data_IF_442938445883
#
_entry.id   IF_442938445883
#
_cell.length_a   1.000
_cell.length_b   1.000
_cell.length_c   1.000
_cell.angle_alpha   90.00
_cell.angle_beta   90.00
_cell.angle_gamma   90.00
#
_symmetry.space_group_name_H-M   'P 1'
#
loop_
_entity.id
_entity.type
_entity.pdbx_description
1 polymer ?
#
# COMPACT_ATOMS: atom_id res chain seq x y z
N UNK A 1 -11.51 35.64 40.56
CA UNK A 1 -12.16 36.40 39.74
C UNK A 1 -10.71 37.09 38.45
N UNK A 2 -9.47 37.29 38.95
CA UNK A 2 -8.59 37.69 38.76
C UNK A 2 -7.24 36.49 38.21
N UNK A 3 -7.70 35.27 38.99
CA UNK A 3 -6.87 34.23 38.21
C UNK A 3 -7.42 33.65 37.08
N UNK A 4 -8.85 33.51 36.98
CA UNK A 4 -9.70 32.97 35.62
C UNK A 4 -9.71 33.64 34.32
N UNK A 5 -9.49 34.67 34.04
CA UNK A 5 -9.42 35.66 33.44
C UNK A 5 -8.13 35.53 32.30
N UNK A 6 -7.03 35.64 33.22
CA UNK A 6 -5.49 35.11 33.18
C UNK A 6 -5.18 33.75 32.65
N UNK A 7 -5.76 32.60 33.39
CA UNK A 7 -5.78 31.13 32.59
C UNK A 7 -6.26 30.92 31.21
N UNK A 8 -7.77 32.01 31.13
CA UNK A 8 -8.48 32.05 29.88
C UNK A 8 -7.27 32.38 28.79
N UNK A 9 -6.78 33.59 29.04
CA UNK A 9 -5.56 34.67 28.34
C UNK A 9 -4.90 33.77 27.94
N UNK A 10 -4.09 33.34 28.62
CA UNK A 10 -2.93 32.06 28.55
C UNK A 10 -3.15 30.94 27.30
N UNK A 11 -4.61 30.56 27.93
CA UNK A 11 -5.30 29.21 27.13
C UNK A 11 -5.45 29.72 25.81
N UNK A 12 -6.30 31.01 25.00
CA UNK A 12 -6.32 31.58 24.41
C UNK A 12 -5.06 31.53 23.20
N UNK A 13 -4.08 32.25 23.79
CA UNK A 13 -2.88 32.62 23.32
C UNK A 13 -2.17 31.09 22.68
N UNK A 14 -1.92 29.94 23.27
CA UNK A 14 -1.36 28.75 23.36
C UNK A 14 -2.34 27.75 22.06
N UNK A 15 -3.45 28.51 22.12
CA UNK A 15 -4.33 27.98 20.87
C UNK A 15 -3.88 28.71 19.50
N UNK A 16 -3.97 30.24 19.55
CA UNK A 16 -3.44 30.28 18.99
C UNK A 16 -2.54 30.20 17.86
N UNK A 17 -1.20 30.38 18.45
CA UNK A 17 -0.10 29.53 18.22
C UNK A 17 0.12 28.04 17.72
N UNK A 18 -0.81 27.34 18.45
CA UNK A 18 -0.90 25.70 17.25
C UNK A 18 -1.70 25.85 16.22
N UNK A 19 -2.40 26.85 16.41
CA UNK A 19 -3.84 27.47 14.78
C UNK A 19 -2.89 27.76 13.92
N UNK A 20 -1.84 28.74 14.02
CA UNK A 20 -1.38 29.44 13.17
C UNK A 20 -0.09 28.15 12.44
N UNK A 21 0.81 27.60 13.48
CA UNK A 21 1.58 26.63 12.74
C UNK A 21 0.91 25.15 12.00
N UNK A 22 -0.30 25.00 12.37
CA UNK A 22 -1.41 24.38 11.79
C UNK A 22 -1.77 24.93 10.17
N UNK A 23 -1.91 25.88 10.40
CA UNK A 23 -2.43 26.84 9.11
C UNK A 23 -0.96 26.91 7.83
N UNK A 24 0.21 27.01 8.61
CA UNK A 24 1.46 27.30 7.88
C UNK A 24 1.31 25.75 7.25
N UNK A 25 1.56 24.53 7.92
CA UNK A 25 1.49 23.09 7.34
C UNK A 25 0.38 23.17 6.27
N UNK A 26 -1.14 23.66 6.64
CA UNK A 26 -1.71 23.12 5.51
C UNK A 26 -1.82 23.92 4.29
N UNK A 27 -0.81 24.99 4.33
CA UNK A 27 -0.58 25.48 2.95
C UNK A 27 0.76 25.33 2.33
N UNK A 28 1.35 23.95 2.97
CA UNK A 28 2.18 23.32 1.92
C UNK A 28 2.18 22.78 1.29
N UNK A 29 2.78 22.10 0.04
CA UNK A 29 2.41 20.86 -1.09
C UNK A 29 2.15 19.75 -0.10
N UNK A 30 1.18 18.58 -0.50
CA UNK A 30 1.55 17.51 0.38
C UNK A 30 3.16 16.56 0.43
N UNK A 31 3.77 16.79 -0.05
CA UNK A 31 5.08 16.57 -0.49
C UNK A 31 5.70 17.29 0.54
N UNK A 32 5.52 18.35 1.15
CA UNK A 32 6.19 19.20 2.38
C UNK A 32 5.83 19.36 3.28
N UNK A 33 4.26 18.67 3.60
CA UNK A 33 3.23 19.18 4.78
C UNK A 33 4.26 18.51 5.63
N UNK A 34 4.57 18.95 6.97
CA UNK A 34 5.35 18.18 8.28
C UNK A 34 4.17 17.25 8.33
N UNK A 35 4.42 16.17 9.12
CA UNK A 35 3.92 15.01 9.40
C UNK A 35 3.41 15.66 11.74
N UNK A 36 4.36 16.06 11.97
CA UNK A 36 4.91 16.94 13.18
C UNK A 36 4.52 18.19 13.33
N UNK A 37 4.08 19.54 14.39
CA UNK A 37 4.57 20.72 14.80
C UNK A 37 4.60 20.44 15.93
N UNK A 38 5.49 21.35 16.34
CA UNK A 38 6.09 21.89 17.91
C UNK A 38 6.07 23.08 17.84
N UNK A 39 5.20 23.22 19.15
CA UNK A 39 5.08 24.75 19.26
C UNK A 39 5.70 24.87 20.82
N UNK A 40 6.29 25.72 21.27
CA UNK A 40 7.29 25.91 22.67
C UNK A 40 6.39 27.70 22.79
N UNK A 41 7.23 27.45 24.63
CA UNK A 41 6.46 28.87 24.98
C UNK A 41 7.92 29.27 25.64
N UNK A 42 9.45 28.69 25.95
CA UNK A 42 10.67 28.30 26.12
C UNK A 42 10.49 28.20 27.61
N UNK A 43 9.70 27.20 28.18
CA UNK A 43 9.37 26.35 28.92
C UNK A 43 8.77 25.50 29.15
N UNK A 44 7.72 25.54 28.21
CA UNK A 44 7.11 24.22 28.01
C UNK A 44 7.02 23.81 26.31
N UNK A 45 7.40 22.60 25.88
CA UNK A 45 6.90 22.24 24.61
C UNK A 45 6.22 21.66 24.65
N UNK A 46 5.34 21.28 23.12
CA UNK A 46 4.13 20.84 22.92
C UNK A 46 4.24 19.75 21.33
N UNK A 47 4.46 18.99 21.07
CA UNK A 47 4.22 17.98 19.86
C UNK A 47 2.97 17.85 19.66
N UNK A 48 2.30 17.96 18.44
CA UNK A 48 1.52 17.71 18.17
C UNK A 48 1.73 16.78 16.54
N UNK A 49 1.07 16.08 16.96
CA UNK A 49 0.83 14.89 15.20
C UNK A 49 -0.24 15.44 14.51
N UNK A 50 0.06 15.83 13.48
CA UNK A 50 -0.47 16.14 12.17
C UNK A 50 -1.76 15.11 11.36
N UNK A 51 -1.47 14.23 11.66
CA UNK A 51 -1.86 12.70 11.13
C UNK A 51 -3.41 12.09 12.00
N UNK A 52 -3.23 12.78 13.21
CA UNK A 52 -4.36 12.68 14.42
C UNK A 52 -5.25 13.31 14.24
N UNK A 53 -6.55 12.40 14.44
CA UNK A 53 -8.23 12.92 14.11
C UNK A 53 -8.72 14.09 14.55
N UNK A 54 -7.42 14.42 15.79
CA UNK A 54 -7.73 15.74 16.68
C UNK A 54 -5.96 16.30 17.06
N UNK A 55 -5.54 16.97 15.71
CA UNK A 55 -4.33 17.41 16.15
C UNK A 55 -4.25 18.39 16.96
N UNK A 56 -5.36 19.00 17.60
CA UNK A 56 -5.22 20.08 18.13
C UNK A 56 -4.80 19.91 19.63
N UNK A 57 -5.30 18.54 20.05
CA UNK A 57 -5.76 18.24 21.59
C UNK A 57 -4.65 17.00 21.84
N UNK A 58 -4.36 16.70 20.34
CA UNK A 58 -3.64 15.13 20.31
C UNK A 58 -2.24 15.74 20.38
N UNK A 59 -1.70 16.00 21.89
CA UNK A 59 -0.17 16.58 21.94
C UNK A 59 0.49 15.81 23.03
N UNK A 60 1.78 15.43 23.00
CA UNK A 60 2.65 15.26 24.20
C UNK A 60 3.24 16.78 24.30
N UNK A 61 3.26 16.99 25.94
CA UNK A 61 3.69 18.48 26.93
C UNK A 61 4.79 17.80 27.32
N UNK A 62 6.14 18.49 27.68
CA UNK A 62 7.05 18.57 28.31
C UNK A 62 7.65 19.94 28.85
N UNK A 63 8.17 19.93 30.17
CA UNK A 63 8.96 20.87 30.45
C UNK A 63 10.16 21.44 29.90
N UNK A 64 11.31 22.16 29.24
CA UNK A 64 12.71 22.37 28.96
C UNK A 64 13.43 22.39 30.41
N UNK A 65 12.89 21.71 31.32
CA UNK A 65 13.64 21.22 32.49
C UNK A 65 13.83 19.45 32.60
N UNK A 66 12.86 18.69 31.43
CA UNK A 66 12.46 17.81 31.40
C UNK A 66 12.95 17.48 30.31
N UNK A 67 13.51 18.39 29.30
CA UNK A 67 14.15 17.74 27.93
C UNK A 67 14.74 16.36 27.96
N UNK A 68 16.04 16.75 29.19
CA UNK A 68 17.15 15.67 28.66
C UNK A 68 16.73 14.10 29.09
N UNK A 69 15.22 14.37 29.93
CA UNK A 69 14.14 13.12 29.98
C UNK A 69 13.60 12.24 29.47
N UNK A 70 12.90 13.37 28.40
CA UNK A 70 12.03 14.02 27.04
C UNK A 70 12.34 13.84 25.79
N UNK A 71 13.92 13.64 25.15
CA UNK A 71 14.67 13.26 24.13
C UNK A 71 14.01 12.83 23.13
N UNK A 72 13.78 11.70 23.36
CA UNK A 72 13.05 10.66 22.92
C UNK A 72 12.13 10.97 21.93
N UNK A 73 11.05 12.07 22.73
CA UNK A 73 9.92 12.50 21.70
C UNK A 73 10.66 13.64 20.73
N UNK A 74 11.47 14.04 20.56
CA UNK A 74 12.09 14.50 19.51
C UNK A 74 13.06 13.45 18.60
N UNK A 75 13.28 12.32 18.90
CA UNK A 75 13.88 11.69 17.69
C UNK A 75 13.32 11.55 16.47
N UNK A 76 12.66 12.03 16.08
CA UNK A 76 11.75 12.26 14.48
C UNK A 76 13.15 13.87 14.20
N UNK A 77 13.37 14.30 14.74
CA UNK A 77 14.46 15.40 14.50
C UNK A 77 15.61 14.90 13.86
N UNK A 78 16.04 13.94 14.36
CA UNK A 78 17.40 13.61 14.19
C UNK A 78 17.25 11.97 13.25
N UNK A 79 16.36 11.37 13.10
CA UNK A 79 15.91 10.82 11.80
C UNK A 79 14.36 10.70 11.46
N UNK A 80 13.85 11.14 10.94
CA UNK A 80 12.42 10.98 10.71
C UNK A 80 12.11 10.22 10.04
N UNK A 81 13.00 9.81 9.03
CA UNK A 81 12.67 8.32 8.45
C UNK A 81 12.48 7.18 9.64
N UNK A 82 13.01 6.87 10.29
CA UNK A 82 13.20 5.84 11.08
C UNK A 82 12.05 5.81 11.97
N UNK A 83 11.48 7.46 12.60
CA UNK A 83 10.02 6.95 13.03
C UNK A 83 9.00 6.93 11.98
N UNK A 84 9.11 7.61 11.07
CA UNK A 84 8.03 7.00 10.04
C UNK A 84 8.21 5.65 9.68
N UNK A 85 9.31 5.04 9.80
CA UNK A 85 9.31 3.62 9.17
C UNK A 85 8.91 2.82 10.33
N UNK A 86 9.06 3.04 11.48
CA UNK A 86 8.41 2.46 13.06
C UNK A 86 6.65 2.72 13.54
N UNK A 87 6.33 4.44 12.99
CA UNK A 87 4.61 4.23 12.94
C UNK A 87 4.29 3.34 11.47
N UNK A 88 4.47 3.20 10.69
CA UNK A 88 4.00 2.51 9.28
C UNK A 88 4.44 0.84 9.64
N UNK A 89 5.80 0.67 10.73
CA UNK A 89 5.51 -0.65 10.93
C UNK A 89 4.59 -1.11 12.02
N UNK A 90 4.10 0.21 12.93
CA UNK A 90 3.15 -0.58 14.23
C UNK A 90 1.72 -0.46 12.95
N UNK A 91 0.83 0.87 12.45
CA UNK A 91 -0.13 0.58 11.71
C UNK A 91 -0.29 -0.77 10.94
N UNK A 92 0.85 -0.95 10.28
CA UNK A 92 1.13 -2.38 9.68
C UNK A 92 0.96 -3.54 10.02
N UNK A 93 1.61 -3.81 11.91
CA UNK A 93 1.27 -5.01 12.92
C UNK A 93 0.02 -4.95 12.96
N UNK A 94 -0.71 -4.14 13.68
CA UNK A 94 -2.14 -4.00 13.99
C UNK A 94 -2.96 -4.34 12.41
N UNK A 95 -2.59 -3.49 11.31
CA UNK A 95 -3.40 -4.21 10.15
C UNK A 95 -3.59 -5.70 9.25
N UNK A 96 -2.30 -6.31 10.37
CA UNK A 96 -1.67 -7.38 9.46
C UNK A 96 -2.47 -8.05 11.01
N UNK A 97 -2.81 -8.30 11.61
CA UNK A 97 -3.49 -9.09 12.82
C UNK A 97 -5.08 -8.69 12.27
N UNK A 98 -6.01 -7.69 11.93
CA UNK A 98 -6.83 -7.73 11.08
C UNK A 98 -7.81 -8.28 10.24
N UNK A 99 -6.61 -8.23 9.82
CA UNK A 99 -6.68 -9.30 7.92
C UNK A 99 -6.28 -10.78 8.31
N UNK A 100 -5.13 -11.21 9.46
CA UNK A 100 -5.72 -12.55 10.11
C UNK A 100 -7.17 -13.24 11.00
N UNK A 101 -8.25 -12.16 11.25
CA UNK A 101 -8.86 -11.82 11.71
C UNK A 101 -10.27 -12.27 10.85
N UNK A 102 -9.68 -11.60 9.83
CA UNK A 102 -10.99 -11.69 8.47
C UNK A 102 -10.50 -12.93 7.79
N UNK A 103 -9.24 -13.45 7.86
CA UNK A 103 -8.66 -14.44 7.11
C UNK A 103 -9.20 -15.85 8.20
N UNK A 104 -9.16 -16.27 8.84
CA UNK A 104 -9.85 -17.32 10.19
C UNK A 104 -11.86 -17.39 9.82
N UNK A 105 -12.10 -16.62 9.74
CA UNK A 105 -13.51 -16.27 9.60
C UNK A 105 -14.10 -16.41 8.58
N UNK A 106 -13.16 -16.28 7.24
CA UNK A 106 -13.78 -16.67 5.89
C UNK A 106 -13.06 -18.60 5.74
N UNK A 107 -11.97 -18.55 6.24
CA UNK A 107 -11.61 -19.88 5.81
C UNK A 107 -12.60 -21.00 6.91
N UNK A 108 -13.26 -20.30 7.99
CA UNK A 108 -14.62 -21.58 8.55
C UNK A 108 -16.14 -21.73 7.42
N UNK A 109 -15.52 -20.78 6.39
CA UNK A 109 -16.76 -20.65 5.41
C UNK A 109 -16.58 -21.32 4.27
N UNK A 110 -15.59 -21.93 3.99
CA UNK A 110 -15.11 -22.87 2.91
C UNK A 110 -15.87 -24.28 2.96
N UNK A 111 -16.16 -25.12 1.92
CA UNK A 111 -16.56 -26.53 2.34
C UNK A 111 -15.43 -27.20 2.49
N UNK A 112 -14.04 -27.22 2.43
CA UNK A 112 -13.09 -27.93 2.30
C UNK A 112 -12.08 -27.23 2.88
N UNK A 113 -12.09 -26.29 4.03
CA UNK A 113 -10.65 -25.23 3.87
C UNK A 113 -9.27 -25.77 4.21
N UNK A 114 -9.45 -27.15 4.43
CA UNK A 114 -7.55 -27.35 4.61
C UNK A 114 -7.51 -27.65 2.63
N UNK A 115 -7.76 -28.30 1.82
CA UNK A 115 -7.53 -28.23 0.63
C UNK A 115 -6.73 -26.99 -0.04
N UNK A 116 -5.98 -27.52 -0.82
CA UNK A 116 -4.35 -26.96 -1.38
C UNK A 116 -5.57 -26.12 -2.09
N UNK A 117 -6.47 -26.38 -2.58
CA UNK A 117 -7.40 -24.92 -3.71
C UNK A 117 -7.81 -24.10 -2.62
N UNK A 118 -8.50 -24.37 -2.07
CA UNK A 118 -9.39 -23.55 -0.96
C UNK A 118 -8.82 -22.09 -0.18
N UNK A 119 -6.99 -22.97 0.31
CA UNK A 119 -6.27 -21.90 0.90
C UNK A 119 -5.35 -21.64 -0.35
N UNK A 120 -5.42 -21.47 -1.03
CA UNK A 120 -4.90 -20.84 -2.24
C UNK A 120 -6.02 -19.37 -2.82
N UNK A 121 -7.55 -20.12 -2.82
CA UNK A 121 -8.06 -19.14 -3.23
C UNK A 121 -8.48 -17.79 -2.09
N UNK A 122 -8.15 -18.57 -0.82
CA UNK A 122 -8.55 -17.64 0.34
C UNK A 122 -7.43 -16.66 0.63
N UNK A 123 -6.32 -17.35 0.13
CA UNK A 123 -5.02 -16.39 0.09
C UNK A 123 -5.36 -15.42 -0.99
N UNK A 124 -5.42 -15.26 -2.27
CA UNK A 124 -5.74 -14.87 -3.36
C UNK A 124 -6.78 -13.60 -2.68
N UNK A 125 -8.17 -14.58 -2.28
CA UNK A 125 -9.18 -13.65 -1.78
C UNK A 125 -8.69 -12.14 -0.79
N UNK A 126 -7.91 -12.47 0.15
CA UNK A 126 -7.37 -12.05 1.15
C UNK A 126 -6.31 -10.41 0.39
N UNK A 127 -5.69 -11.09 -0.47
CA UNK A 127 -4.52 -10.00 -1.40
C UNK A 127 -6.08 -9.07 -2.21
N UNK A 128 -6.91 -9.54 -2.33
CA UNK A 128 -8.11 -8.44 -3.25
C UNK A 128 -8.74 -7.63 -2.57
N UNK A 129 -8.71 -8.09 -1.16
CA UNK A 129 -9.70 -7.21 -0.62
C UNK A 129 -8.31 -6.55 0.11
N UNK A 130 -7.72 -6.26 0.48
CA UNK A 130 -6.27 -5.41 1.34
C UNK A 130 -6.14 -4.88 -0.20
N UNK A 131 -5.88 -4.98 -1.18
CA UNK A 131 -5.76 -4.29 -2.54
C UNK A 131 -6.72 -2.94 -2.67
N UNK A 132 -8.24 -3.87 -2.25
CA UNK A 132 -9.26 -2.60 -2.43
C UNK A 132 -9.33 -2.06 -1.28
N UNK A 133 -9.21 -2.14 -0.24
CA UNK A 133 -8.60 -1.22 0.91
C UNK A 133 -7.32 0.31 1.07
N UNK A 134 -6.48 -0.74 0.59
CA UNK A 134 -5.21 0.57 -0.26
C UNK A 134 -5.65 1.41 -1.33
N UNK A 135 -6.27 0.71 -2.12
CA UNK A 135 -6.59 1.34 -3.31
C UNK A 135 -7.54 2.74 -3.08
N UNK A 136 -8.61 2.09 -2.25
CA UNK A 136 -9.74 4.01 -1.55
C UNK A 136 -8.91 4.54 -0.88
N UNK A 137 -7.92 3.97 -0.06
CA UNK A 137 -6.99 4.76 0.80
C UNK A 137 -5.73 5.84 0.23
N UNK A 138 -5.74 5.01 -0.68
CA UNK A 138 -4.72 5.92 -1.52
C UNK A 138 -4.96 6.91 -2.74
N UNK A 139 -6.09 6.89 -2.68
CA UNK A 139 -7.09 7.76 -4.22
C UNK A 139 -6.95 6.66 -5.17
N UNK A 140 -6.29 5.84 -5.41
CA UNK A 140 -6.61 5.50 -6.94
C UNK A 140 -8.12 4.74 -6.89
N UNK A 141 -8.95 5.07 -5.87
CA UNK A 141 -10.28 4.91 -6.42
C UNK A 141 -11.39 6.05 -5.55
N UNK A 142 -12.05 6.18 -5.73
CA UNK A 142 -13.46 7.17 -5.08
C UNK A 142 -12.64 6.86 -3.36
N UNK A 143 -12.79 7.59 -2.34
CA UNK A 143 -12.65 7.55 -0.94
C UNK A 143 -14.03 6.52 -0.44
N UNK A 144 -13.85 5.61 0.15
CA UNK A 144 -14.81 4.58 0.46
C UNK A 144 -15.36 3.96 -0.08
N UNK A 145 -15.05 3.93 -1.54
CA UNK A 145 -16.17 3.43 -2.63
C UNK A 145 -15.78 1.96 -2.51
N UNK A 146 -15.21 0.66 -1.72
CA UNK A 146 -15.64 -0.55 -1.75
C UNK A 146 -16.48 -0.69 0.02
N UNK A 147 -16.15 0.44 0.37
CA UNK A 147 -17.13 0.54 1.90
C UNK A 147 -18.77 0.37 1.10
N UNK A 148 -18.71 1.49 0.77
CA UNK A 148 -20.10 2.01 0.12
C UNK A 148 -20.75 0.40 -0.78
N UNK A 149 -19.77 0.05 -1.69
CA UNK A 149 -20.36 -1.17 -2.74
C UNK A 149 -20.79 -2.17 -1.38
N UNK A 150 -20.07 -2.38 -0.20
CA UNK A 150 -20.80 -3.54 0.20
C UNK A 150 -21.42 -3.32 1.46
N UNK A 151 -21.56 -2.03 1.78
CA UNK A 151 -22.31 -1.54 2.92
C UNK A 151 -23.81 -2.47 3.04
N UNK A 152 -24.76 -1.57 1.61
CA UNK A 152 -26.05 -2.06 1.66
C UNK A 152 -26.01 -3.52 1.22
N UNK A 153 -25.64 -4.11 1.31
CA UNK A 153 -25.49 -6.15 0.73
C UNK A 153 -26.02 -6.89 2.19
N UNK A 154 -26.73 -7.20 2.30
CA UNK A 154 -26.58 -8.34 3.43
C UNK A 154 -25.85 -9.37 3.39
N UNK A 155 -25.24 -9.68 4.38
CA UNK A 155 -24.34 -10.93 4.66
C UNK A 155 -24.07 -11.61 3.71
N UNK A 156 -25.74 -12.61 3.86
CA UNK A 156 -25.53 -14.14 3.28
C UNK A 156 -25.71 -13.57 1.62
N UNK A 157 -25.54 -12.27 1.14
CA UNK A 157 -25.47 -11.87 -0.38
C UNK A 157 -24.34 -11.11 -1.10
N UNK A 158 -23.26 -11.12 -0.08
CA UNK A 158 -21.73 -10.07 -0.19
C UNK A 158 -21.32 -10.91 -1.64
N UNK A 159 -21.34 -12.59 -1.58
CA UNK A 159 -20.30 -13.15 -2.48
C UNK A 159 -20.53 -12.17 -3.96
N UNK A 160 -21.80 -12.60 -4.20
CA UNK A 160 -22.21 -12.29 -5.87
C UNK A 160 -22.15 -10.97 -6.34
N UNK A 161 -21.91 -9.93 -5.49
CA UNK A 161 -21.78 -8.40 -6.13
C UNK A 161 -19.77 -8.33 -5.85
N UNK A 162 -19.22 -9.09 -4.85
CA UNK A 162 -17.64 -9.38 -4.39
C UNK A 162 -17.06 -9.74 -5.65
N UNK A 163 -17.40 -11.02 -6.37
CA UNK A 163 -17.25 -12.11 -7.55
C UNK A 163 -17.73 -10.73 -9.11
N UNK A 164 -18.85 -10.17 -8.81
CA UNK A 164 -19.00 -9.15 -9.70
C UNK A 164 -18.38 -7.64 -10.03
N UNK A 165 -17.46 -7.31 -8.58
CA UNK A 165 -16.58 -6.14 -8.87
C UNK A 165 -15.17 -6.38 -9.15
N UNK A 166 -14.98 -7.86 -8.84
CA UNK A 166 -13.83 -8.74 -9.27
C UNK A 166 -13.53 -8.15 -11.05
N UNK A 167 -14.47 -9.35 -11.29
CA UNK A 167 -15.00 -9.36 -13.05
C UNK A 167 -15.28 -7.87 -13.44
N UNK A 168 -15.55 -6.54 -12.56
CA UNK A 168 -15.75 -5.58 -13.47
C UNK A 168 -14.29 -4.52 -13.12
N UNK A 169 -13.45 -5.17 -12.10
CA UNK A 169 -12.27 -4.18 -12.14
C UNK A 169 -10.95 -4.87 -13.12
N UNK A 170 -10.92 -6.14 -13.97
CA UNK A 170 -10.55 -6.61 -14.48
C UNK A 170 -11.07 -6.29 -16.15
N UNK A 171 -12.05 -6.20 -16.70
CA UNK A 171 -12.72 -5.55 -17.74
C UNK A 171 -12.98 -4.11 -18.18
N UNK A 172 -11.61 -3.84 -18.69
CA UNK A 172 -11.36 -3.11 -19.50
C UNK A 172 -13.06 -2.08 -19.95
N UNK A 173 -12.74 -0.31 -20.35
CA UNK A 173 -13.98 0.22 -19.74
C UNK A 173 -15.01 0.00 -21.31
N UNK A 174 -14.54 -0.16 -22.55
CA UNK A 174 -14.92 -0.35 -23.65
C UNK A 174 -15.38 -1.54 -23.57
N UNK A 175 -15.01 -2.82 -22.54
CA UNK A 175 -15.81 -3.79 -22.95
C UNK A 175 -16.79 -4.13 -21.63
N UNK A 176 -17.29 -3.02 -20.90
CA UNK A 176 -17.90 -3.44 -19.47
C UNK A 176 -19.64 -3.38 -20.03
N UNK A 177 -20.07 -3.95 -19.36
CA UNK A 177 -21.92 -3.54 -19.84
C UNK A 177 -22.10 -2.53 -19.54
N UNK A 178 -23.08 -2.14 -20.56
CA UNK A 178 -23.68 -0.28 -20.72
C UNK A 178 -25.02 -0.16 -19.25
N UNK A 179 -25.37 -0.98 -18.70
CA UNK A 179 -26.51 -1.19 -17.81
C UNK A 179 -25.74 -1.68 -16.45
N UNK A 180 -23.62 -1.26 -16.28
CA UNK A 180 -23.58 -1.42 -14.99
C UNK A 180 -24.06 -0.30 -13.33
N UNK A 181 -23.74 -1.04 -12.78
CA UNK A 181 -24.95 0.01 -11.93
C UNK A 181 -24.07 1.15 -11.26
N UNK A 182 -24.41 1.91 -10.53
CA UNK A 182 -23.62 3.16 -10.66
C UNK A 182 -22.86 2.99 -9.31
N UNK A 183 -22.54 1.98 -8.51
CA UNK A 183 -22.08 1.79 -7.42
C UNK A 183 -20.55 0.85 -7.87
N UNK A 184 -21.07 0.13 -9.13
CA UNK A 184 -19.53 -0.42 -9.85
C UNK A 184 -18.76 0.37 -10.85
N UNK A 185 -19.57 1.56 -10.84
CA UNK A 185 -18.96 2.54 -12.03
C UNK A 185 -17.85 3.69 -11.10
N UNK A 186 -18.33 3.52 -9.65
CA UNK A 186 -17.36 4.51 -8.87
C UNK A 186 -15.71 3.68 -9.19
N UNK A 187 -15.78 2.26 -9.69
CA UNK A 187 -13.82 1.90 -9.88
C UNK A 187 -13.51 1.86 -11.55
N UNK A 188 -12.36 1.90 -11.08
CA UNK A 188 -11.50 2.57 -12.13
C UNK A 188 -10.93 0.73 -13.28
N UNK A 189 -10.67 0.62 -14.13
CA UNK A 189 -9.94 -0.35 -14.82
C UNK A 189 -8.67 -0.68 -14.00
N UNK A 190 -8.47 -1.91 -13.55
CA UNK A 190 -8.00 -2.38 -12.86
C UNK A 190 -7.09 -4.12 -13.71
N UNK A 191 -5.73 -3.07 -14.47
CA UNK A 191 -4.44 -4.42 -15.37
C UNK A 191 -3.73 -4.72 -14.20
N UNK A 192 -4.40 -5.78 -13.23
CA UNK A 192 -3.51 -6.23 -12.31
C UNK A 192 -3.82 -7.65 -12.64
N UNK A 193 -2.85 -8.91 -12.39
CA UNK A 193 -2.79 -10.31 -12.67
C UNK A 193 -3.33 -10.81 -11.64
N UNK A 194 -3.42 -9.67 -10.78
CA UNK A 194 -4.23 -9.82 -9.48
C UNK A 194 -5.91 -10.52 -9.65
N UNK A 195 -6.90 -9.79 -10.43
CA UNK A 195 -7.74 -10.17 -10.83
C UNK A 195 -8.38 -10.94 -11.54
N UNK A 196 -7.03 -12.16 -12.22
CA UNK A 196 -7.43 -12.70 -14.09
C UNK A 196 -8.00 -14.02 -13.64
N UNK A 197 -7.78 -14.71 -12.61
CA UNK A 197 -7.98 -16.14 -12.30
C UNK A 197 -9.26 -16.17 -11.11
N UNK A 198 -10.34 -17.08 -11.57
CA UNK A 198 -10.86 -17.22 -10.79
C UNK A 198 -10.27 -18.26 -10.08
N UNK A 199 -11.05 -17.22 -8.47
CA UNK A 199 -10.66 -18.26 -7.32
C UNK A 199 -12.44 -18.14 -6.55
N UNK A 200 -12.31 -19.60 -5.44
CA UNK A 200 -13.35 -19.74 -4.56
C UNK A 200 -13.47 -18.12 -3.87
N UNK A 201 -14.89 -17.75 -3.70
CA UNK A 201 -15.07 -16.90 -2.94
C UNK A 201 -16.60 -18.05 -1.89
N UNK A 202 -15.98 -17.72 -0.33
CA UNK A 202 -17.07 -18.84 0.01
C UNK A 202 -18.30 -17.67 0.30
N UNK A 203 -19.25 -18.07 1.46
CA UNK A 203 -20.45 -17.20 2.09
C UNK A 203 -19.79 -16.48 3.43
N UNK A 204 -20.57 -15.10 3.22
CA UNK A 204 -20.22 -14.36 4.48
C UNK A 204 -21.10 -14.29 5.54
N UNK A 205 -20.56 -13.96 6.16
CA UNK A 205 -21.88 -13.89 7.58
C UNK A 205 -21.34 -12.43 7.92
N UNK A 206 -22.66 -12.21 9.37
CA UNK A 206 -22.48 -10.65 9.40
C UNK A 206 -21.69 -10.46 10.37
N UNK A 207 -20.93 -11.54 10.85
CA UNK A 207 -19.84 -11.02 11.64
C UNK A 207 -18.61 -10.83 10.67
N UNK A 208 -18.86 -11.53 9.65
CA UNK A 208 -17.32 -11.19 8.51
C UNK A 208 -17.62 -9.27 8.11
N UNK A 209 -18.96 -9.24 8.03
CA UNK A 209 -19.18 -8.05 7.46
C UNK A 209 -18.91 -7.46 8.61
N UNK A 210 -19.43 -7.00 9.14
CA UNK A 210 -18.94 -6.46 10.46
C UNK A 210 -17.33 -6.03 10.56
N UNK A 211 -16.77 -6.69 11.18
CA UNK A 211 -15.70 -7.09 11.23
C UNK A 211 -14.44 -6.15 9.74
N UNK A 212 -15.08 -6.64 8.18
CA UNK A 212 -14.72 -6.12 7.51
C UNK A 212 -14.99 -4.80 7.19
N UNK A 213 -16.13 -4.14 7.31
CA UNK A 213 -16.50 -2.90 7.20
C UNK A 213 -16.17 -1.73 8.57
N UNK A 214 -16.98 -2.18 9.67
CA UNK A 214 -16.45 -1.42 11.08
C UNK A 214 -15.02 -1.46 11.13
N UNK A 215 -14.20 -2.44 11.23
CA UNK A 215 -12.98 -2.65 12.09
C UNK A 215 -12.03 -2.93 11.00
N UNK A 216 -11.85 -2.93 9.93
CA UNK A 216 -10.93 -3.05 8.62
C UNK A 216 -10.95 -1.96 7.69
N UNK A 217 -11.95 -1.49 7.40
CA UNK A 217 -12.30 -0.59 6.23
C UNK A 217 -12.30 0.64 6.73
N UNK A 218 -13.58 1.09 7.88
CA UNK A 218 -13.73 2.53 8.46
C UNK A 218 -12.93 2.98 9.72
N UNK A 219 -12.34 1.31 10.43
CA UNK A 219 -11.30 1.35 11.67
C UNK A 219 -9.48 2.03 10.93
N UNK A 220 -9.40 1.40 9.83
CA UNK A 220 -7.79 1.56 9.21
C UNK A 220 -7.86 2.39 8.62
N UNK A 221 -6.61 3.66 8.40
CA UNK A 221 -5.97 3.79 7.19
C UNK A 221 -5.26 3.23 6.57
N UNK A 222 -5.58 3.00 5.27
CA UNK A 222 -4.89 1.77 4.49
C UNK A 222 -3.12 1.99 4.09
N UNK A 223 -3.42 3.44 3.40
CA UNK A 223 -2.59 4.79 3.08
C UNK A 223 -1.63 5.06 3.67
N UNK A 224 -1.34 4.43 4.84
CA UNK A 224 -0.32 3.99 6.23
C UNK A 224 0.42 3.22 6.35
N UNK A 225 -0.04 1.99 5.69
CA UNK A 225 0.26 0.54 5.19
C UNK A 225 1.89 0.71 4.47
N UNK A 226 3.00 0.05 4.97
CA UNK A 226 4.03 0.18 4.10
C UNK A 226 3.52 -1.16 3.19
N UNK A 227 4.33 -1.21 2.08
CA UNK A 227 3.77 -2.19 1.04
C UNK A 227 5.07 -3.69 1.53
N UNK A 228 5.97 -3.01 2.50
CA UNK A 228 6.56 -4.71 3.12
C UNK A 228 5.63 -4.79 3.97
N UNK A 229 4.71 -5.06 4.30
CA UNK A 229 3.36 -5.69 5.31
C UNK A 229 2.76 -6.55 5.12
N UNK A 230 2.45 -6.31 3.78
CA UNK A 230 1.85 -7.46 2.31
C UNK A 230 2.45 -9.00 2.77
N UNK A 231 3.96 -8.60 2.92
CA UNK A 231 4.40 -10.07 3.55
C UNK A 231 4.41 -10.35 4.81
N UNK A 232 3.93 -9.78 6.08
CA UNK A 232 4.06 -10.28 7.33
C UNK A 232 2.59 -10.78 7.14
N UNK A 233 1.64 -10.02 6.33
CA UNK A 233 0.10 -10.22 6.62
C UNK A 233 0.03 -11.67 5.81
N UNK A 234 0.79 -11.91 4.78
CA UNK A 234 0.69 -13.51 3.73
C UNK A 234 1.12 -14.08 5.08
N UNK A 235 2.50 -14.06 5.45
CA UNK A 235 2.99 -15.10 6.62
C UNK A 235 2.21 -15.49 8.08
N UNK A 236 1.46 -14.26 8.19
CA UNK A 236 0.29 -14.32 9.54
C UNK A 236 -0.86 -15.35 9.16
N UNK A 237 -1.73 -15.00 7.90
CA UNK A 237 -2.73 -15.86 7.49
C UNK A 237 -2.04 -17.17 7.26
N UNK A 238 -0.90 -17.63 6.92
CA UNK A 238 -0.69 -19.25 6.29
C UNK A 238 -0.47 -19.72 7.78
N UNK A 239 -1.11 -21.48 7.76
CA UNK A 239 -0.92 -21.92 9.33
C UNK A 239 0.33 -22.04 9.23
N UNK A 240 0.65 -22.18 10.27
CA UNK A 240 2.09 -22.42 11.00
C UNK A 240 2.45 -23.76 10.48
N UNK A 241 1.90 -24.65 10.34
CA UNK A 241 2.56 -25.77 9.73
C UNK A 241 3.11 -25.56 8.33
N UNK A 242 2.34 -25.00 7.45
CA UNK A 242 2.46 -24.67 6.00
C UNK A 242 3.06 -23.59 6.26
N UNK A 243 3.44 -22.94 6.97
CA UNK A 243 4.86 -21.68 7.30
C UNK A 243 6.01 -22.55 7.24
N UNK A 244 6.13 -23.77 8.24
CA UNK A 244 7.76 -24.33 8.59
C UNK A 244 7.78 -25.39 7.11
N UNK A 245 7.02 -25.82 6.48
CA UNK A 245 7.12 -27.03 5.81
C UNK A 245 7.81 -26.35 4.41
N UNK A 246 7.05 -25.04 4.01
CA UNK A 246 7.22 -24.28 2.75
C UNK A 246 8.58 -23.37 2.88
N UNK A 247 9.23 -23.19 4.21
CA UNK A 247 10.25 -21.82 4.36
C UNK A 247 9.41 -20.55 4.26
N UNK A 248 8.07 -20.14 4.15
CA UNK A 248 7.66 -19.06 4.11
C UNK A 248 8.01 -17.77 5.00
N UNK A 249 9.00 -17.88 5.07
CA UNK A 249 9.52 -16.27 5.98
C UNK A 249 8.99 -15.50 5.28
N UNK A 250 8.59 -14.09 5.55
CA UNK A 250 8.91 -13.21 4.54
C UNK A 250 10.20 -12.34 5.44
N UNK A 251 10.59 -11.86 4.41
CA UNK A 251 11.94 -11.35 4.92
C UNK A 251 11.62 -9.70 4.86
N UNK A 252 12.01 -9.58 5.98
CA UNK A 252 11.84 -7.66 6.64
C UNK A 252 12.98 -7.16 5.94
N UNK A 253 12.35 -5.86 5.53
CA UNK A 253 12.76 -4.77 4.82
C UNK A 253 14.46 -4.17 5.25
N UNK A 254 14.66 -4.09 6.07
CA UNK A 254 16.24 -3.97 7.01
C UNK A 254 17.01 -5.36 6.49
N UNK A 255 16.69 -6.61 6.07
CA UNK A 255 17.25 -7.58 5.91
C UNK A 255 17.34 -7.76 4.10
N UNK A 256 16.31 -7.30 3.30
CA UNK A 256 16.27 -6.61 2.19
C UNK A 256 17.25 -6.06 1.50
N UNK A 257 17.74 -5.01 2.08
CA UNK A 257 18.20 -3.26 2.14
C UNK A 257 19.88 -4.15 2.64
N UNK A 258 19.77 -4.91 3.56
CA UNK A 258 21.61 -5.79 3.83
C UNK A 258 22.00 -6.93 2.14
N UNK A 259 20.46 -6.94 1.52
CA UNK A 259 21.59 -7.92 0.20
C UNK A 259 21.52 -6.55 -0.91
N UNK A 260 20.43 -6.22 -1.54
CA UNK A 260 20.56 -5.38 -2.46
C UNK A 260 21.15 -4.09 -2.64
N UNK A 261 21.51 -3.34 -1.32
CA UNK A 261 22.51 -2.67 -0.97
C UNK A 261 24.03 -2.32 -1.64
N UNK A 262 24.40 -3.62 -1.02
CA UNK A 262 25.97 -4.18 -1.73
C UNK A 262 25.90 -4.64 -2.92
N UNK A 263 24.86 -5.25 -2.97
CA UNK A 263 24.49 -6.21 -4.92
C UNK A 263 24.54 -5.17 -6.30
N UNK A 264 23.60 -3.76 -5.94
CA UNK A 264 23.36 -3.16 -6.70
C UNK A 264 22.84 -1.63 -6.24
N UNK A 265 22.44 -1.59 -5.55
CA UNK A 265 21.67 -0.05 -5.11
C UNK A 265 22.41 1.32 -4.57
N UNK A 266 23.34 0.24 -3.98
CA UNK A 266 24.77 1.88 -3.60
C UNK A 266 25.23 2.18 -4.73
N UNK A 267 25.88 1.17 -5.81
CA UNK A 267 26.90 1.78 -6.92
C UNK A 267 25.88 2.92 -7.63
N UNK A 268 24.37 2.37 -8.01
CA UNK A 268 23.32 3.18 -8.42
C UNK A 268 22.99 4.64 -8.01
N UNK A 269 22.88 4.55 -6.98
CA UNK A 269 22.79 5.23 -5.27
C UNK A 269 24.16 6.60 -5.81
N UNK A 270 25.19 6.08 -5.86
CA UNK A 270 26.67 6.81 -6.19
C UNK A 270 27.07 7.17 -7.72
N UNK A 271 25.93 6.70 -8.42
CA UNK A 271 26.25 6.99 -9.85
C UNK A 271 25.55 8.35 -10.04
N UNK A 272 24.05 8.48 -9.42
CA UNK A 272 23.22 9.77 -9.43
C UNK A 272 23.70 10.33 -8.84
N UNK A 273 24.40 10.44 -7.62
CA UNK A 273 25.01 11.36 -6.67
C UNK A 273 26.15 11.79 -7.84
N UNK A 274 27.01 11.38 -8.36
CA UNK A 274 28.12 11.65 -8.91
C UNK A 274 27.85 12.39 -10.25
N UNK A 275 26.67 12.48 -10.65
CA UNK A 275 26.34 13.12 -12.30
C UNK A 275 25.29 14.52 -11.45
N UNK A 276 24.73 14.28 -10.31
CA UNK A 276 24.02 15.62 -9.55
C UNK A 276 24.86 16.84 -9.40
N UNK A 277 26.07 16.09 -8.51
CA UNK A 277 27.39 17.12 -7.54
C UNK A 277 28.57 16.98 -8.78
N UNK A 278 28.68 16.54 -10.09
CA UNK A 278 29.63 16.93 -10.97
C UNK A 278 29.80 18.41 -11.21
N UNK A 279 31.09 19.16 -11.19
CA UNK A 279 31.70 20.61 -11.14
C UNK A 279 31.97 20.19 -12.91
N UNK A 280 31.98 21.70 -13.39
CA UNK A 280 32.63 22.01 -14.69
C UNK A 280 31.85 21.31 -15.65
N UNK A 281 30.86 20.31 -15.56
CA UNK A 281 29.43 19.90 -16.37
C UNK A 281 28.75 21.29 -16.56
N UNK A 282 28.92 21.57 -18.02
CA UNK A 282 27.49 22.34 -18.44
C UNK A 282 25.56 21.42 -18.57
N UNK A 283 24.62 21.98 -18.56
CA UNK A 283 23.01 21.68 -18.33
C UNK A 283 22.65 20.49 -19.45
N UNK A 284 23.50 20.56 -20.50
CA UNK A 284 23.38 19.92 -21.76
C UNK A 284 23.96 18.50 -21.46
N UNK A 285 25.10 18.32 -20.82
CA UNK A 285 25.72 17.32 -20.87
C UNK A 285 25.22 16.30 -19.29
N UNK A 286 24.48 17.29 -18.56
CA UNK A 286 23.94 16.89 -17.13
C UNK A 286 23.17 16.31 -17.68
N UNK A 287 21.97 16.79 -18.31
CA UNK A 287 20.56 16.06 -18.83
C UNK A 287 20.74 14.77 -19.62
N UNK A 288 21.71 14.60 -20.68
CA UNK A 288 22.36 13.22 -21.67
C UNK A 288 22.90 12.54 -20.49
N UNK A 289 23.30 12.63 -19.30
CA UNK A 289 24.23 11.78 -18.59
C UNK A 289 22.83 11.18 -17.66
N UNK A 290 21.99 12.14 -17.38
CA UNK A 290 20.70 11.60 -15.98
C UNK A 290 19.88 11.02 -17.54
N UNK A 291 19.45 11.45 -18.62
CA UNK A 291 19.08 10.04 -19.14
C UNK A 291 19.25 8.71 -19.61
N UNK A 292 20.55 8.71 -19.93
CA UNK A 292 21.91 7.62 -19.91
C UNK A 292 20.99 6.69 -18.56
N UNK A 293 21.15 7.38 -17.50
CA UNK A 293 20.90 6.85 -16.06
C UNK A 293 19.99 5.80 -16.19
N UNK A 294 18.86 7.16 -16.12
CA UNK A 294 17.42 6.49 -16.27
C UNK A 294 17.17 5.41 -17.27
N UNK A 295 17.90 5.03 -18.54
CA UNK A 295 17.65 4.20 -19.18
C UNK A 295 18.36 3.22 -19.06
N UNK A 296 19.29 3.12 -18.03
CA UNK A 296 19.87 1.75 -17.67
C UNK A 296 19.13 1.57 -16.44
N UNK A 297 18.44 2.00 -15.87
CA UNK A 297 17.60 1.38 -14.76
C UNK A 297 16.37 1.07 -15.09
N UNK A 298 15.90 2.08 -16.20
CA UNK A 298 14.54 0.87 -16.86
C UNK A 298 15.13 -0.35 -17.33
N UNK A 299 16.28 -0.58 -18.11
CA UNK A 299 16.66 -1.80 -18.51
C UNK A 299 16.90 -2.92 -17.20
N UNK A 300 17.25 -2.37 -16.23
CA UNK A 300 17.76 -3.38 -15.17
C UNK A 300 16.61 -4.54 -15.26
N UNK A 301 17.20 -5.35 -15.03
CA UNK A 301 15.91 -7.11 -14.75
C UNK A 301 16.70 -7.94 -13.31
N UNK A 302 15.52 -7.94 -12.38
CA UNK A 302 15.97 -8.59 -11.32
C UNK A 302 14.89 -9.69 -11.26
N UNK A 303 16.02 -10.93 -11.24
CA UNK A 303 15.08 -12.21 -11.29
C UNK A 303 15.33 -12.88 -9.91
N UNK A 304 13.93 -13.18 -9.03
CA UNK A 304 13.92 -13.95 -7.76
C UNK A 304 13.10 -15.35 -8.35
N UNK A 305 14.25 -16.56 -7.59
CA UNK A 305 13.51 -18.04 -7.82
C UNK A 305 12.53 -18.52 -6.76
N UNK A 306 12.12 -17.40 -5.52
CA UNK A 306 11.55 -18.60 -4.04
C UNK A 306 10.42 -16.97 -4.14
N UNK A 307 9.92 -16.95 -5.52
CA UNK A 307 8.11 -16.57 -4.88
C UNK A 307 7.71 -17.79 -5.20
N UNK A 308 6.76 -18.02 -4.16
CA UNK A 308 5.88 -19.30 -4.06
C UNK A 308 5.17 -19.46 -5.41
N UNK A 309 4.92 -20.45 -5.81
CA UNK A 309 4.43 -20.59 -6.87
C UNK A 309 2.82 -20.14 -6.53
N UNK A 310 1.97 -20.61 -5.29
CA UNK A 310 1.03 -19.78 -4.81
C UNK A 310 0.75 -18.40 -5.19
N UNK A 311 1.77 -17.20 -5.56
CA UNK A 311 1.34 -15.92 -5.99
C UNK A 311 1.81 -15.83 -7.21
N UNK A 312 2.02 -16.43 -7.73
CA UNK A 312 2.85 -16.35 -9.29
C UNK A 312 1.23 -15.87 -10.50
N UNK A 313 1.42 -14.84 -10.67
CA UNK A 313 0.41 -14.19 -11.51
C UNK A 313 1.39 -14.35 -12.86
N UNK A 314 0.88 -15.46 -13.62
CA UNK A 314 0.94 -15.75 -15.28
C UNK A 314 0.25 -14.69 -15.89
N UNK A 315 1.21 -13.65 -16.09
CA UNK A 315 1.02 -12.49 -17.33
C UNK A 315 0.67 -13.32 -18.82
N UNK A 316 -0.20 -13.25 -19.53
CA UNK A 316 0.46 -14.29 -20.62
C UNK A 316 1.29 -13.14 -21.80
N UNK A 317 2.44 -12.95 -22.08
CA UNK A 317 2.77 -13.07 -22.74
C UNK A 317 2.42 -13.30 -24.28
N UNK A 318 1.71 -12.57 -24.84
CA UNK A 318 1.13 -12.96 -26.34
C UNK A 318 2.39 -12.45 -26.94
N UNK A 319 3.24 -13.78 -27.26
CA UNK A 319 4.04 -13.98 -28.39
C UNK A 319 2.97 -13.94 -29.84
N UNK A 320 3.09 -12.51 -30.37
CA UNK A 320 2.48 -12.37 -31.61
C UNK A 320 3.72 -13.20 -32.63
N UNK A 321 3.05 -13.97 -33.58
CA UNK A 321 3.70 -14.96 -34.72
C UNK A 321 4.05 -13.61 -35.64
N UNK A 322 5.40 -13.72 -36.06
CA UNK A 322 6.10 -12.29 -37.05
C UNK A 322 5.95 -13.46 -38.35
N UNK A 323 4.89 -12.59 -39.16
CA UNK A 323 4.14 -12.68 -40.53
C UNK A 323 5.26 -12.09 -41.58
N UNK A 324 6.28 -12.65 -41.79
CA UNK A 324 7.20 -11.72 -42.63
C UNK A 324 6.83 -13.07 -44.04
N UNK A 325 6.11 -12.78 -44.75
CA UNK A 325 5.63 -12.83 -46.15
C UNK A 325 7.18 -12.80 -47.26
N UNK A 326 7.58 -13.82 -47.53
CA UNK A 326 8.28 -13.79 -48.76
C UNK A 326 8.56 -15.27 -48.71
N UNK A 327 7.78 -15.75 -50.04
CA UNK A 327 8.32 -16.69 -51.19
C UNK A 327 6.79 -17.40 -51.93
N UNK A 328 7.22 -16.96 -53.19
CA UNK A 328 6.56 -17.63 -54.35
C UNK A 328 7.19 -16.88 -55.55
N UNK A 329 7.69 -17.67 -56.92
CA UNK A 329 6.58 -19.27 -56.95
C UNK A 329 7.11 -20.40 -57.72
N UNK A 330 6.99 -21.21 -58.05
CA UNK A 330 6.72 -22.42 -59.02
C UNK A 330 8.41 -23.55 -58.70
N UNK A 331 8.00 -24.61 -58.97
CA UNK A 331 8.20 -25.47 -60.24
C UNK A 331 7.39 -26.66 -59.92
N UNK A 332 6.55 -27.61 -60.29
CA UNK A 332 5.81 -28.27 -61.30
C UNK A 332 6.16 -29.70 -61.61
N UNK A 333 5.09 -30.42 -61.00
CA UNK A 333 5.29 -31.99 -61.64
C UNK A 333 5.97 -33.41 -60.78
N UNK A 334 4.94 -33.97 -60.25
CA UNK A 334 4.77 -35.04 -61.37
C UNK A 334 2.79 -35.91 -60.27
N UNK A 335 1.97 -35.33 -61.47
CA UNK A 335 0.73 -36.66 -61.23
C UNK A 335 0.81 -38.23 -61.13
N UNK A 336 -0.29 -38.26 -60.59
CA UNK A 336 -1.16 -39.31 -61.19
C UNK A 336 -2.71 -39.42 -60.81
N UNK A 337 -3.32 -39.31 -61.74
CA UNK A 337 -4.64 -39.10 -62.82
C UNK A 337 -5.68 -37.83 -62.15
#
# INVERSE_FOLDING_TARGET
MVGDVNYAAEKRERMQRVQRAKNYADSLRNSERPDTIIVCDFDRFRIHDLDSDDPEHNYEEFRLEELPEQLYLLDFLVDPELERRRREEKVSIDAGELIGKVYDLLRAQYIDPDSEDSKHSLNVLCVRLVFLLFAEDAGLFAKDAFYNYLKPVPADRVRPPLTELFVYLRTRPEERAPYASDALKAFPYVNVGLFEADVEVPQFTQQIVDVLLEEVSDGTDWSQISPTVFGGVFESTLNPETRRSGGMHYTSPQNIHKLIGPLFLDELKAELDGILTAQGVGDRKRRNDLNRFHDKIASLSFFETFIPRRIQMRSPVQSRPSTRSSDAPSTTQRSLR
#
